data_IF_983944503949
#
_entry.id   IF_983944503949
#
_cell.length_a   1.000
_cell.length_b   1.000
_cell.length_c   1.000
_cell.angle_alpha   90.00
_cell.angle_beta   90.00
_cell.angle_gamma   90.00
#
_symmetry.space_group_name_H-M   'P 1'
#
loop_
_entity.id
_entity.type
_entity.pdbx_description
1 polymer ?
#
# COMPACT_ATOMS: atom_id res chain seq x y z
N UNK A 1 18.41 -12.49 9.13
CA UNK A 1 16.94 -12.10 8.79
C UNK A 1 15.98 -11.56 10.21
N UNK A 2 17.19 -11.85 11.15
CA UNK A 2 16.39 -10.42 12.41
C UNK A 2 16.42 -9.41 12.15
N UNK A 3 17.52 -8.85 10.69
CA UNK A 3 17.99 -7.55 10.29
C UNK A 3 16.67 -7.29 9.28
N UNK A 4 15.37 -7.85 9.66
CA UNK A 4 13.51 -7.44 8.90
C UNK A 4 13.38 -7.12 9.76
N UNK A 5 13.48 -7.22 11.30
CA UNK A 5 12.47 -6.88 12.33
C UNK A 5 11.78 -5.72 12.36
N UNK A 6 13.02 -4.97 12.35
CA UNK A 6 12.90 -3.33 12.40
C UNK A 6 11.91 -2.09 11.70
N UNK A 7 12.12 -2.97 10.37
CA UNK A 7 11.12 -2.40 9.73
C UNK A 7 9.93 -2.82 9.10
N UNK A 8 9.96 -4.18 9.96
CA UNK A 8 8.30 -4.59 9.52
C UNK A 8 7.65 -4.40 10.82
N UNK A 9 8.75 -4.30 12.25
CA UNK A 9 7.83 -3.38 13.54
C UNK A 9 7.39 -2.32 13.38
N UNK A 10 8.06 -1.35 12.33
CA UNK A 10 7.40 -0.17 11.92
C UNK A 10 6.17 -0.05 11.15
N UNK A 11 6.59 -1.19 10.09
CA UNK A 11 5.54 -1.37 8.90
C UNK A 11 3.99 -1.56 9.67
N UNK A 12 3.66 -2.79 10.94
CA UNK A 12 2.95 -2.94 11.60
C UNK A 12 2.34 -1.81 12.56
N UNK A 13 2.93 -1.42 12.99
CA UNK A 13 2.63 0.14 14.03
C UNK A 13 2.10 1.25 13.11
N UNK A 14 2.46 1.33 12.12
CA UNK A 14 2.47 2.98 10.91
C UNK A 14 1.30 2.55 9.94
N UNK A 15 0.78 1.02 10.30
CA UNK A 15 -0.21 0.38 8.77
C UNK A 15 -1.38 1.00 8.69
N UNK A 16 -2.01 1.41 10.17
CA UNK A 16 -3.30 2.03 9.94
C UNK A 16 -3.39 3.67 9.43
N UNK A 17 -2.18 4.33 10.04
CA UNK A 17 -2.06 5.37 9.05
C UNK A 17 -2.10 5.47 7.96
N UNK A 18 -1.30 4.66 7.76
CA UNK A 18 -1.02 4.38 5.90
C UNK A 18 -2.42 3.84 4.76
N UNK A 19 -2.90 3.09 5.39
CA UNK A 19 -4.21 2.71 5.13
C UNK A 19 -4.96 3.91 5.09
N UNK A 20 -5.04 4.98 6.24
CA UNK A 20 -6.25 6.18 5.80
C UNK A 20 -5.61 7.14 4.89
N UNK A 21 -4.23 7.36 4.80
CA UNK A 21 -3.39 8.15 3.53
C UNK A 21 -3.93 7.28 2.13
N UNK A 22 -3.08 5.86 1.78
CA UNK A 22 -4.22 5.61 0.81
C UNK A 22 -5.40 5.91 0.24
N UNK A 23 -6.42 5.47 1.13
CA UNK A 23 -7.38 6.33 0.81
C UNK A 23 -8.04 7.24 0.34
N UNK A 24 -7.06 8.73 1.20
CA UNK A 24 -7.32 9.67 0.72
C UNK A 24 -6.45 10.08 -0.97
N UNK A 25 -5.67 8.96 -1.55
CA UNK A 25 -4.91 9.26 -2.25
C UNK A 25 -5.75 8.45 -3.75
N UNK A 26 -6.63 7.29 -2.84
CA UNK A 26 -7.82 6.83 -4.15
C UNK A 26 -8.71 7.45 -4.37
N UNK A 27 -8.98 8.09 -3.40
CA UNK A 27 -10.21 9.21 -3.95
C UNK A 27 -9.75 10.41 -4.61
N UNK A 28 -9.09 10.79 -4.65
CA UNK A 28 -8.36 12.16 -5.42
C UNK A 28 -7.91 11.24 -6.54
N UNK A 29 -7.83 9.89 -7.15
CA UNK A 29 -7.26 9.50 -7.82
C UNK A 29 -8.71 9.15 -9.12
N UNK A 30 -9.85 9.09 -8.42
CA UNK A 30 -11.41 9.04 -8.49
C UNK A 30 -11.80 9.90 -9.38
N UNK A 31 -11.48 11.42 -8.39
CA UNK A 31 -11.79 12.91 -9.45
C UNK A 31 -10.58 13.42 -10.44
N UNK A 32 -9.44 12.76 -10.20
CA UNK A 32 -8.51 13.10 -11.68
C UNK A 32 -9.12 12.03 -12.73
N UNK A 33 -9.74 10.63 -12.51
CA UNK A 33 -10.04 10.11 -13.35
C UNK A 33 -11.35 10.40 -14.21
N UNK A 34 -12.27 11.50 -12.72
CA UNK A 34 -13.19 11.71 -14.14
C UNK A 34 -12.91 13.15 -14.42
N UNK A 35 -12.16 14.26 -14.19
CA UNK A 35 -11.54 15.49 -15.10
C UNK A 35 -10.66 15.00 -16.49
N UNK A 36 -9.68 14.14 -16.26
CA UNK A 36 -9.32 13.63 -17.41
C UNK A 36 -10.05 13.05 -18.51
N UNK A 37 -10.81 12.44 -18.07
CA UNK A 37 -12.23 11.79 -19.09
C UNK A 37 -12.85 12.92 -19.67
N UNK A 38 -13.17 14.10 -19.04
CA UNK A 38 -13.83 15.53 -18.93
C UNK A 38 -12.92 16.05 -20.16
N UNK A 39 -11.58 16.05 -20.19
CA UNK A 39 -10.70 16.77 -21.04
C UNK A 39 -10.45 15.72 -22.35
N UNK A 40 -10.74 14.84 -22.47
CA UNK A 40 -9.67 13.59 -23.21
C UNK A 40 -8.60 13.48 -22.99
N UNK A 41 -8.30 13.18 -21.68
CA UNK A 41 -6.74 13.32 -21.49
C UNK A 41 -6.25 11.96 -21.06
N UNK A 42 -6.30 10.78 -22.00
CA UNK A 42 -6.69 8.81 -21.61
C UNK A 42 -5.00 9.14 -20.83
N UNK A 43 -4.29 9.68 -20.97
CA UNK A 43 -2.77 9.19 -20.17
C UNK A 43 -2.86 9.61 -18.45
N UNK A 44 -4.00 10.29 -18.05
CA UNK A 44 -4.01 10.45 -16.82
C UNK A 44 -4.94 9.51 -16.22
N UNK A 45 -5.66 8.79 -16.85
CA UNK A 45 -6.66 8.38 -16.46
C UNK A 45 -5.51 6.43 -16.15
N UNK A 46 -5.30 6.53 -17.19
CA UNK A 46 -4.56 4.79 -16.70
C UNK A 46 -3.21 5.16 -15.96
N UNK A 47 -2.82 6.35 -15.58
CA UNK A 47 -2.23 6.58 -14.52
C UNK A 47 -2.53 6.48 -13.41
N UNK A 48 -3.75 7.12 -12.80
CA UNK A 48 -4.70 6.77 -11.68
C UNK A 48 -5.09 5.55 -11.52
N UNK A 49 -5.46 4.50 -12.83
CA UNK A 49 -5.74 3.37 -12.45
C UNK A 49 -4.29 2.57 -12.19
N UNK A 50 -3.41 2.61 -12.54
CA UNK A 50 -1.92 2.04 -12.17
C UNK A 50 -1.97 2.56 -10.82
N UNK A 51 -1.86 3.62 -10.44
CA UNK A 51 -1.59 4.00 -8.77
C UNK A 51 -2.56 2.71 -7.70
N UNK A 52 -4.07 3.10 -8.32
CA UNK A 52 -4.50 2.28 -7.19
C UNK A 52 -4.30 0.89 -7.61
N UNK A 53 -3.98 0.37 -8.56
CA UNK A 53 -3.31 -1.52 -9.00
C UNK A 53 -1.95 -1.11 -7.97
N UNK A 54 -1.17 -0.18 -7.95
CA UNK A 54 -0.34 -0.52 -6.69
C UNK A 54 0.11 -0.27 -5.28
N UNK A 55 -1.70 0.84 -4.98
CA UNK A 55 -1.80 0.28 -3.62
C UNK A 55 -2.65 -1.21 -3.39
N UNK A 56 -3.39 -1.18 -4.15
CA UNK A 56 -3.54 -2.99 -4.05
C UNK A 56 -3.27 -3.78 -3.81
N UNK A 57 -2.07 -3.62 -4.92
CA UNK A 57 -0.98 -4.85 -4.19
C UNK A 57 0.22 -4.88 -3.30
N UNK A 58 0.39 -3.81 -2.75
CA UNK A 58 0.75 -3.41 -1.30
C UNK A 58 -0.41 -3.37 -0.07
N UNK A 59 -1.63 -3.36 -0.02
CA UNK A 59 -2.56 -3.66 1.00
C UNK A 59 -3.09 -5.43 1.17
N UNK A 60 -3.54 -5.86 -0.25
CA UNK A 60 -3.80 -6.91 -0.19
C UNK A 60 -2.88 -8.29 -0.21
N UNK A 61 -1.32 -8.26 -0.36
CA UNK A 61 -0.70 -8.73 -0.53
C UNK A 61 0.97 -8.69 -0.18
N UNK A 62 1.25 -7.30 0.11
CA UNK A 62 2.66 -7.24 0.63
C UNK A 62 2.78 -7.00 2.03
N UNK A 63 1.71 -6.05 2.23
CA UNK A 63 1.92 -5.68 3.89
C UNK A 63 1.64 -7.12 4.31
N UNK A 64 0.65 -7.43 4.21
CA UNK A 64 -0.06 -8.95 5.09
C UNK A 64 1.20 -9.96 4.83
N UNK A 65 2.17 -9.83 4.14
CA UNK A 65 2.69 -11.01 4.14
C UNK A 65 3.92 -10.47 4.70
N UNK A 66 4.76 -9.13 4.73
CA UNK A 66 5.81 -8.46 5.45
C UNK A 66 5.43 -9.18 6.59
N UNK A 67 3.94 -8.91 7.62
CA UNK A 67 3.76 -8.98 8.61
C UNK A 67 3.71 -10.78 9.19
N UNK A 68 3.68 -11.07 8.53
CA UNK A 68 3.32 -12.62 8.51
C UNK A 68 4.65 -12.83 8.46
N UNK A 69 5.77 -12.78 7.87
CA UNK A 69 7.43 -12.61 7.80
C UNK A 69 7.88 -12.80 9.12
N UNK A 70 7.46 -11.34 9.87
CA UNK A 70 7.66 -10.95 11.20
C UNK A 70 7.34 -11.91 12.14
N UNK A 71 6.07 -12.24 12.11
CA UNK A 71 5.57 -13.01 13.21
C UNK A 71 6.36 -14.34 13.47
N UNK A 72 7.15 -14.96 12.10
CA UNK A 72 7.55 -16.02 11.91
C UNK A 72 8.86 -16.01 12.73
N UNK A 73 9.37 -14.93 12.16
CA UNK A 73 11.07 -14.39 12.25
C UNK A 73 11.13 -14.65 13.65
N UNK A 74 9.84 -13.82 14.60
CA UNK A 74 10.20 -13.50 15.89
C UNK A 74 9.69 -15.35 16.70
N UNK A 75 8.79 -15.60 16.20
CA UNK A 75 8.93 -16.92 16.70
C UNK A 75 9.63 -17.87 16.69
N UNK A 76 10.78 -17.60 15.67
CA UNK A 76 11.87 -19.24 15.35
C UNK A 76 13.05 -18.30 16.30
N UNK A 77 13.56 -16.99 16.39
CA UNK A 77 13.96 -16.17 17.11
C UNK A 77 13.85 -16.17 19.05
N UNK A 78 12.66 -16.48 19.15
CA UNK A 78 12.18 -16.89 20.53
C UNK A 78 11.82 -15.67 21.17
N UNK A 79 11.82 -14.41 20.03
CA UNK A 79 11.11 -13.58 20.81
C UNK A 79 9.82 -13.23 20.58
#
# INVERSE_FOLDING_TARGET
MADVLPLTDRLEAELSGMLGEHKEIVAALGDLVAAAKAENMPKYTVFAQKLVLHARTEEEVLYPAAILVRRYVKRVLGR
#
